data_IF_696025194484
#
_entry.id   IF_696025194484
#
_cell.length_a   1.000
_cell.length_b   1.000
_cell.length_c   1.000
_cell.angle_alpha   90.00
_cell.angle_beta   90.00
_cell.angle_gamma   90.00
#
_symmetry.space_group_name_H-M   'P 1'
#
loop_
_entity.id
_entity.type
_entity.pdbx_description
1 polymer ?
#
# COMPACT_ATOMS: atom_id res chain seq x y z
N UNK A 1 2.19 -9.82 1.08
CA UNK A 1 2.42 -10.59 -0.47
C UNK A 1 2.11 -8.97 -0.67
N UNK A 2 2.30 -8.64 -2.16
CA UNK A 2 2.62 -7.60 -2.83
C UNK A 2 1.85 -7.83 -4.45
N UNK A 3 0.91 -7.66 -4.69
CA UNK A 3 0.44 -7.35 -6.52
C UNK A 3 0.17 -6.26 -7.36
N UNK A 4 0.98 -5.93 -8.10
CA UNK A 4 1.12 -4.93 -8.62
C UNK A 4 0.24 -4.76 -10.09
N UNK A 5 -0.79 -5.29 -10.19
CA UNK A 5 -1.22 -5.70 -11.05
C UNK A 5 -2.95 -5.28 -11.15
N UNK A 6 -4.16 -4.49 -11.59
CA UNK A 6 -5.39 -4.43 -11.55
C UNK A 6 -6.03 -4.44 -12.99
N UNK A 7 -7.38 -5.03 -13.01
CA UNK A 7 -8.12 -4.85 -13.93
C UNK A 7 -9.38 -4.95 -13.39
N UNK A 8 -10.51 -4.64 -14.27
CA UNK A 8 -11.97 -4.28 -13.94
C UNK A 8 -12.31 -5.25 -12.43
N UNK A 9 -13.24 -4.64 -11.81
CA UNK A 9 -14.02 -5.36 -10.31
C UNK A 9 -14.16 -6.53 -10.87
N UNK A 10 -13.73 -7.67 -10.18
CA UNK A 10 -13.87 -8.77 -10.12
C UNK A 10 -14.34 -9.60 -8.22
N UNK A 11 -15.65 -10.11 -8.39
CA UNK A 11 -16.02 -10.71 -6.92
C UNK A 11 -14.84 -11.85 -5.83
N UNK A 12 -14.48 -12.68 -7.62
CA UNK A 12 -13.45 -13.69 -6.89
C UNK A 12 -11.95 -13.23 -6.92
N UNK A 13 -11.88 -11.97 -7.44
CA UNK A 13 -10.20 -11.82 -6.92
C UNK A 13 -10.46 -11.07 -5.83
N UNK A 14 -11.42 -10.57 -5.24
CA UNK A 14 -11.98 -9.38 -4.18
C UNK A 14 -12.14 -10.78 -3.18
N UNK A 15 -13.03 -11.97 -3.08
CA UNK A 15 -12.69 -13.01 -1.55
C UNK A 15 -11.60 -13.41 -2.12
N UNK A 16 -10.98 -13.83 -3.35
CA UNK A 16 -9.31 -14.39 -3.31
C UNK A 16 -8.29 -13.48 -2.06
N UNK A 17 -8.73 -12.04 -2.01
CA UNK A 17 -7.94 -11.42 -1.42
C UNK A 17 -8.44 -11.53 0.14
N UNK A 18 -9.45 -11.36 0.17
CA UNK A 18 -10.30 -11.39 1.39
C UNK A 18 -9.70 -12.66 2.05
N UNK A 19 -10.07 -13.76 1.31
CA UNK A 19 -9.40 -14.76 2.27
C UNK A 19 -8.03 -15.07 2.46
N UNK A 20 -6.99 -14.39 1.61
CA UNK A 20 -5.25 -14.41 1.91
C UNK A 20 -5.34 -13.26 3.35
N UNK A 21 -6.32 -12.05 3.52
CA UNK A 21 -6.31 -11.94 4.62
C UNK A 21 -6.47 -11.87 5.83
N UNK A 22 -7.66 -12.98 5.88
CA UNK A 22 -8.27 -13.60 7.02
C UNK A 22 -7.81 -14.31 7.52
N UNK A 23 -6.27 -15.16 6.54
CA UNK A 23 -5.45 -16.23 7.17
C UNK A 23 -4.14 -15.28 7.41
N UNK A 24 -4.32 -14.48 7.77
CA UNK A 24 -3.19 -13.64 8.43
C UNK A 24 -2.12 -13.00 7.44
N UNK A 25 -2.00 -12.79 5.96
CA UNK A 25 -1.09 -13.16 4.83
C UNK A 25 -1.54 -11.44 4.45
N UNK A 26 -1.07 -10.33 4.96
CA UNK A 26 -1.20 -8.71 4.59
C UNK A 26 -0.75 -8.80 3.49
N UNK A 27 -1.81 -8.11 2.12
CA UNK A 27 -1.77 -7.89 0.79
C UNK A 27 -2.18 -6.37 0.69
N UNK A 28 -0.37 -5.73 0.26
CA UNK A 28 -0.21 -4.69 -0.68
C UNK A 28 -0.45 -4.80 -2.56
N UNK A 29 -1.07 -4.27 -2.55
CA UNK A 29 -1.88 -3.76 -4.11
C UNK A 29 -1.65 -2.31 -4.91
N UNK A 30 -1.26 -2.71 -6.18
CA UNK A 30 -1.29 -1.10 -6.46
C UNK A 30 -3.18 -0.78 -6.98
N UNK A 31 -3.02 0.66 -6.85
CA UNK A 31 -4.33 1.51 -7.14
C UNK A 31 -4.94 1.69 -8.35
N UNK A 32 -4.06 1.26 -9.57
CA UNK A 32 -3.95 0.96 -10.68
C UNK A 32 -3.85 2.42 -11.71
N UNK A 33 -3.53 2.24 -12.72
CA UNK A 33 -2.89 3.35 -13.55
C UNK A 33 -3.69 4.67 -14.99
N UNK A 34 -4.74 4.68 -14.32
CA UNK A 34 -6.04 4.84 -15.29
C UNK A 34 -6.81 5.98 -15.09
N UNK A 35 -6.22 6.69 -14.38
CA UNK A 35 -6.97 7.81 -13.51
C UNK A 35 -8.42 7.81 -13.29
N UNK A 36 -9.10 6.90 -12.62
CA UNK A 36 -9.93 6.59 -12.12
C UNK A 36 -10.15 6.26 -10.82
N UNK A 37 -11.62 5.96 -10.33
CA UNK A 37 -11.94 5.51 -8.98
C UNK A 37 -11.06 4.24 -8.96
N UNK A 38 -10.23 3.76 -8.26
CA UNK A 38 -9.94 2.71 -7.77
C UNK A 38 -10.70 1.52 -7.65
N UNK A 39 -11.98 2.48 -6.51
CA UNK A 39 -12.94 0.96 -6.24
C UNK A 39 -13.66 0.31 -7.42
N UNK A 40 -13.06 0.84 -8.63
CA UNK A 40 -13.58 -0.01 -10.02
C UNK A 40 -12.95 -1.22 -10.76
N UNK A 41 -11.97 -1.11 -9.78
CA UNK A 41 -10.54 -2.32 -9.96
C UNK A 41 -10.62 -3.07 -8.61
N UNK A 42 -10.14 -4.59 -9.36
CA UNK A 42 -9.72 -5.18 -8.49
C UNK A 42 -8.16 -5.83 -8.58
N UNK A 43 -7.23 -5.65 -7.34
CA UNK A 43 -7.91 -6.03 -6.03
C UNK A 43 -7.93 -4.61 -5.37
N UNK A 44 -8.05 -3.67 -6.42
CA UNK A 44 -7.76 -2.35 -5.04
C UNK A 44 -8.84 -2.02 -4.70
N UNK A 45 -9.88 -2.27 -4.55
CA UNK A 45 -11.51 -1.90 -4.16
C UNK A 45 -11.88 -3.11 -3.06
N UNK A 46 -10.77 -4.20 -2.92
CA UNK A 46 -11.55 -5.27 -1.99
C UNK A 46 -10.24 -4.69 -0.22
N UNK A 47 -11.79 -4.41 0.59
CA UNK A 47 -11.38 -2.92 1.67
C UNK A 47 -10.37 -3.58 2.46
N UNK A 48 -10.02 -4.99 2.70
CA UNK A 48 -8.79 -5.83 3.27
C UNK A 48 -7.56 -5.43 2.85
N UNK A 49 -7.57 -4.66 1.76
CA UNK A 49 -6.01 -4.84 1.06
C UNK A 49 -5.29 -3.82 1.29
N UNK A 50 -4.26 -3.58 1.30
CA UNK A 50 -3.02 -2.27 1.61
C UNK A 50 -3.15 -1.41 0.05
N UNK A 51 -4.12 -0.67 -0.61
CA UNK A 51 -4.20 0.00 -2.10
C UNK A 51 -3.48 1.21 -1.97
N UNK A 52 -2.69 0.95 -3.18
CA UNK A 52 -1.38 2.00 -2.80
C UNK A 52 -1.39 2.86 -3.91
N UNK A 53 -1.64 4.19 -3.77
CA UNK A 53 -1.68 5.42 -5.34
C UNK A 53 0.23 6.08 -5.50
N UNK A 54 -0.01 6.41 -6.54
CA UNK A 54 1.33 6.89 -7.16
C UNK A 54 1.50 8.51 -6.90
N UNK A 55 2.91 8.56 -6.16
CA UNK A 55 2.97 9.95 -6.41
C UNK A 55 4.52 9.98 -7.10
N UNK A 56 4.54 11.53 -7.42
CA UNK A 56 5.88 11.92 -8.01
C UNK A 56 6.90 12.42 -7.21
N UNK A 57 7.63 12.88 -7.13
CA UNK A 57 9.16 13.75 -6.64
C UNK A 57 8.23 14.61 -5.94
N UNK A 58 7.74 15.35 -6.32
CA UNK A 58 6.87 16.89 -5.97
C UNK A 58 5.73 16.65 -5.37
N UNK A 59 5.30 15.19 -4.72
CA UNK A 59 4.32 15.18 -3.68
C UNK A 59 3.42 15.38 -4.50
N UNK A 60 3.12 15.33 -5.90
CA UNK A 60 1.70 15.60 -6.50
C UNK A 60 1.48 14.12 -6.72
N UNK A 61 -0.10 13.72 -6.74
CA UNK A 61 -0.66 12.50 -7.62
C UNK A 61 -0.04 12.07 -9.11
N UNK A 62 0.64 10.97 -9.16
CA UNK A 62 0.99 10.64 -10.74
C UNK A 62 -0.01 10.86 -11.51
N UNK A 63 -0.19 11.53 -12.52
CA UNK A 63 -1.21 11.73 -13.45
C UNK A 63 -2.10 10.84 -14.38
N UNK A 64 -1.34 9.39 -13.88
CA UNK A 64 -2.13 7.78 -14.38
C UNK A 64 -2.64 7.14 -13.24
N UNK A 65 -2.54 7.61 -11.92
CA UNK A 65 -2.48 6.95 -10.68
C UNK A 65 -4.43 7.08 -10.43
N UNK A 66 -4.65 6.04 -10.19
CA UNK A 66 -6.02 5.64 -9.61
C UNK A 66 -5.79 6.45 -8.44
N UNK A 67 -7.48 7.34 -8.24
CA UNK A 67 -7.51 8.24 -6.77
C UNK A 67 -9.22 7.10 -5.98
N UNK A 68 -9.27 7.67 -4.75
CA UNK A 68 -10.58 7.99 -4.16
C UNK A 68 -10.38 7.10 -2.76
N UNK A 69 -11.77 6.52 -2.40
CA UNK A 69 -11.37 6.10 -1.24
C UNK A 69 -10.90 4.84 -1.37
N UNK A 70 -10.39 4.03 -2.05
CA UNK A 70 -10.43 2.65 -1.98
C UNK A 70 -8.67 2.84 -2.10
N UNK A 71 -8.11 3.58 -2.15
CA UNK A 71 -6.66 4.38 -2.06
C UNK A 71 -6.71 4.22 -0.56
N UNK A 72 -5.16 3.72 -0.15
CA UNK A 72 -5.17 3.79 1.55
C UNK A 72 -4.34 4.75 1.76
N UNK A 73 -3.01 4.95 0.88
CA UNK A 73 -1.46 5.65 1.03
C UNK A 73 -1.20 5.79 -0.60
N UNK A 74 -0.08 6.52 -0.29
CA UNK A 74 0.59 6.77 -1.74
C UNK A 74 2.13 6.25 -1.17
N UNK A 75 2.53 6.63 -2.42
CA UNK A 75 3.83 6.13 -2.38
C UNK A 75 4.67 6.62 -4.19
N UNK A 76 6.25 6.55 -3.61
CA UNK A 76 6.94 7.38 -4.65
C UNK A 76 6.59 6.00 -6.00
N UNK A 77 5.89 6.65 -7.39
CA UNK A 77 5.82 5.42 -8.25
C UNK A 77 6.32 6.48 -9.89
N UNK A 78 6.40 7.07 -10.02
CA UNK A 78 7.00 8.26 -11.02
C UNK A 78 8.87 7.92 -11.17
N UNK A 79 9.11 7.50 -11.81
CA UNK A 79 10.74 7.93 -12.64
C UNK A 79 11.35 6.82 -11.32
N UNK A 80 10.67 5.47 -10.85
CA UNK A 80 11.60 4.72 -10.11
C UNK A 80 12.59 4.24 -10.68
N UNK A 81 13.71 3.84 -10.42
CA UNK A 81 14.74 3.36 -11.00
C UNK A 81 14.52 2.14 -10.06
N UNK A 82 14.49 0.65 -11.26
CA UNK A 82 15.00 -0.29 -10.49
C UNK A 82 15.86 -1.55 -11.25
N UNK A 83 16.06 -2.54 -10.40
CA UNK A 83 16.86 -4.23 -11.45
C UNK A 83 16.04 -4.46 -12.69
N UNK A 84 16.23 -4.88 -13.45
CA UNK A 84 15.94 -5.17 -14.99
C UNK A 84 16.40 -6.32 -15.63
N UNK A 85 15.71 -6.96 -16.82
CA UNK A 85 16.11 -8.15 -17.46
C UNK A 85 17.32 -7.49 -18.35
N UNK A 86 18.34 -8.51 -18.73
CA UNK A 86 18.84 -8.89 -19.76
C UNK A 86 20.42 -8.89 -19.49
N UNK A 87 20.59 -8.10 -18.05
CA UNK A 87 22.05 -8.73 -17.49
C UNK A 87 21.87 -8.61 -15.91
N UNK A 88 23.05 -9.46 -15.14
CA UNK A 88 22.63 -9.02 -14.00
C UNK A 88 22.89 -7.72 -13.18
N UNK A 89 23.56 -6.34 -13.84
CA UNK A 89 23.67 -5.42 -13.72
C UNK A 89 22.79 -3.97 -14.42
N UNK A 90 21.59 -4.93 -15.10
CA UNK A 90 20.82 -3.62 -16.01
C UNK A 90 19.54 -3.31 -14.81
N UNK A 91 19.58 -2.03 -15.14
CA UNK A 91 18.33 -1.32 -14.60
C UNK A 91 17.56 -0.85 -15.52
N UNK A 92 16.67 -0.40 -15.34
CA UNK A 92 15.14 0.50 -15.58
C UNK A 92 14.54 1.10 -15.00
N UNK A 93 14.51 2.73 -15.39
CA UNK A 93 13.46 3.51 -14.70
C UNK A 93 11.82 3.19 -15.45
N UNK A 94 10.77 3.33 -14.37
CA UNK A 94 9.47 3.08 -14.51
C UNK A 94 8.70 3.63 -14.08
N UNK A 95 7.41 3.92 -14.68
CA UNK A 95 6.51 4.58 -13.46
C UNK A 95 4.91 3.85 -14.27
N UNK A 96 4.44 3.92 -12.48
CA UNK A 96 3.13 3.37 -12.11
C UNK A 96 2.53 2.82 -10.74
N UNK A 97 1.85 2.44 -10.60
CA UNK A 97 1.32 2.17 -9.29
C UNK A 97 2.03 0.67 -8.88
N UNK A 98 2.60 0.48 -10.01
CA UNK A 98 3.00 -1.06 -9.72
C UNK A 98 4.75 -0.63 -8.81
N UNK A 99 5.15 0.37 -9.15
CA UNK A 99 6.36 0.56 -8.73
C UNK A 99 6.15 1.47 -7.19
N UNK A 100 4.87 1.81 -6.79
CA UNK A 100 4.33 2.63 -5.09
C UNK A 100 3.81 1.17 -4.42
N UNK A 101 3.65 0.51 -4.60
CA UNK A 101 3.06 -0.85 -3.90
C UNK A 101 4.49 -1.65 -3.28
N UNK A 102 5.48 -2.01 -4.01
CA UNK A 102 6.56 -2.43 -3.64
C UNK A 102 7.44 -2.15 -2.28
N UNK A 103 7.18 -0.15 -2.63
CA UNK A 103 7.99 0.73 -1.33
C UNK A 103 7.10 0.21 0.19
N UNK A 104 6.26 -0.05 -0.40
CA UNK A 104 4.61 -0.56 0.74
C UNK A 104 4.82 -1.64 1.31
N UNK A 105 5.18 -2.89 0.45
CA UNK A 105 5.23 -3.90 0.89
C UNK A 105 6.88 -4.29 1.75
N UNK A 106 7.99 -3.43 1.00
CA UNK A 106 9.10 -3.49 1.62
C UNK A 106 8.94 -3.26 3.00
N UNK A 107 7.98 -2.20 4.06
CA UNK A 107 8.12 -2.26 5.25
C UNK A 107 7.23 -3.17 5.86
N UNK A 108 6.21 -3.20 4.71
CA UNK A 108 5.03 -3.98 5.80
C UNK A 108 5.92 -5.64 5.70
N UNK A 109 6.94 -5.93 5.34
CA UNK A 109 7.33 -6.99 5.33
C UNK A 109 8.69 -6.90 6.44
N UNK A 110 9.46 -5.92 6.94
CA UNK A 110 9.43 -5.65 7.68
C UNK A 110 9.05 -4.95 9.08
N UNK A 111 8.02 -4.51 9.64
CA UNK A 111 7.16 -4.85 10.73
C UNK A 111 6.76 -6.45 10.76
N UNK A 112 6.69 -6.99 10.34
CA UNK A 112 6.41 -8.73 9.88
C UNK A 112 7.27 -9.67 10.59
N UNK A 113 8.57 -9.03 10.28
CA UNK A 113 9.73 -9.62 10.44
C UNK A 113 10.12 -9.12 11.96
N UNK A 114 10.06 -8.06 12.68
CA UNK A 114 10.03 -7.39 14.10
C UNK A 114 8.89 -7.88 14.78
N UNK A 115 7.95 -8.46 14.62
CA UNK A 115 6.60 -8.83 15.47
C UNK A 115 6.14 -10.41 14.76
N UNK A 116 6.58 -11.04 14.99
CA UNK A 116 6.77 -12.43 14.38
C UNK A 116 6.19 -13.19 15.15
N UNK A 117 5.59 -13.02 16.30
CA UNK A 117 4.20 -13.76 17.12
C UNK A 117 2.76 -13.56 17.02
N UNK A 118 2.45 -12.34 16.97
CA UNK A 118 0.71 -11.64 17.20
C UNK A 118 -0.18 -10.91 16.50
N UNK A 119 0.35 -10.72 14.64
CA UNK A 119 -0.04 -9.72 13.95
C UNK A 119 -1.31 -10.38 13.07
N UNK A 120 -2.27 -9.93 13.61
CA UNK A 120 -3.44 -10.22 12.40
C UNK A 120 -2.83 -8.71 11.38
N UNK A 121 -3.47 -8.98 10.35
CA UNK A 121 -3.41 -7.81 8.65
C UNK A 121 -3.48 -6.29 9.68
N UNK A 122 -4.42 -6.51 10.23
CA UNK A 122 -5.28 -5.07 10.72
C UNK A 122 -4.34 -4.06 11.35
N UNK A 123 -3.24 -5.09 12.29
CA UNK A 123 -2.05 -3.92 12.86
C UNK A 123 -1.44 -3.89 11.57
N UNK A 124 -0.98 -4.25 10.74
CA UNK A 124 0.33 -4.21 9.91
C UNK A 124 -0.19 -2.51 8.68
N UNK A 125 -2.04 -2.98 8.91
CA UNK A 125 -2.07 -1.71 8.24
C UNK A 125 -2.22 -0.37 9.15
N UNK A 126 -2.68 -0.59 10.50
CA UNK A 126 -2.18 0.18 11.45
C UNK A 126 -0.97 1.16 11.14
N UNK A 127 0.26 0.00 11.63
CA UNK A 127 1.43 0.49 11.40
C UNK A 127 2.16 0.93 10.31
N UNK A 128 1.69 0.98 9.39
CA UNK A 128 1.86 1.46 8.10
C UNK A 128 1.19 3.03 8.46
N UNK A 129 -0.03 3.16 8.47
CA UNK A 129 -0.48 4.10 8.77
C UNK A 129 -0.59 5.30 9.39
N UNK A 130 -0.28 4.99 11.02
CA UNK A 130 0.08 5.78 11.93
C UNK A 130 1.07 6.85 11.88
N UNK A 131 2.45 6.20 11.58
CA UNK A 131 3.32 7.00 11.08
C UNK A 131 3.74 8.04 9.75
N UNK A 132 2.83 7.45 8.90
CA UNK A 132 2.58 8.07 7.73
C UNK A 132 2.39 9.86 7.46
N UNK A 133 2.61 10.29 6.91
CA UNK A 133 3.29 11.68 6.72
C UNK A 133 1.94 12.78 5.91
N UNK A 134 0.72 13.42 6.46
CA UNK A 134 -0.65 13.17 6.59
C UNK A 134 -0.77 14.86 5.77
N UNK A 135 -1.30 15.41 4.83
CA UNK A 135 -1.64 16.04 4.63
C UNK A 135 -0.48 17.27 3.76
N UNK A 136 0.13 16.44 3.25
CA UNK A 136 1.59 16.71 2.23
C UNK A 136 1.49 16.95 0.72
N UNK A 137 0.16 15.81 0.59
CA UNK A 137 0.76 15.65 -0.99
C UNK A 137 -0.47 16.65 -1.81
N UNK A 138 -0.61 17.22 -3.06
CA UNK A 138 -1.22 18.09 -3.85
C UNK A 138 -1.79 17.04 -4.96
N UNK A 139 -2.36 17.82 -5.74
CA UNK A 139 -3.40 17.50 -6.82
C UNK A 139 -3.94 15.74 -6.61
N UNK A 140 -4.24 15.72 -5.65
CA UNK A 140 -4.92 14.40 -5.16
C UNK A 140 -6.42 14.53 -5.90
N UNK A 141 -6.64 13.06 -6.53
CA UNK A 141 -7.73 13.10 -6.98
C UNK A 141 -9.20 12.96 -5.97
N UNK A 142 -10.41 13.07 -6.11
CA UNK A 142 -11.24 12.93 -5.55
C UNK A 142 -11.55 11.82 -4.35
N UNK A 143 -11.93 12.20 -3.26
CA UNK A 143 -12.19 11.22 -2.16
C UNK A 143 -10.90 10.72 -1.71
N UNK A 144 -10.17 11.15 -2.06
CA UNK A 144 -8.14 10.01 -1.65
C UNK A 144 -7.88 11.13 0.09
N UNK A 145 -7.18 9.65 0.16
CA UNK A 145 -6.55 9.72 1.67
C UNK A 145 -5.46 10.73 1.18
N UNK A 146 -5.27 11.84 2.23
CA UNK A 146 -3.87 12.56 1.94
C UNK A 146 -3.02 11.82 3.03
N UNK A 147 -2.74 10.86 2.64
CA UNK A 147 -1.54 10.32 3.10
C UNK A 147 -0.29 9.81 2.59
N UNK A 148 0.95 10.18 2.43
CA UNK A 148 2.65 9.63 2.16
C UNK A 148 2.66 8.62 3.18
N UNK A 149 2.85 7.55 2.82
CA UNK A 149 3.82 6.75 3.10
C UNK A 149 5.06 6.64 4.01
N UNK A 150 5.50 6.70 4.92
CA UNK A 150 6.83 6.69 5.67
C UNK A 150 7.52 5.29 6.28
N UNK A 151 8.84 5.46 6.22
CA UNK A 151 9.49 4.66 6.51
C UNK A 151 9.90 4.96 7.94
N UNK A 152 9.22 5.09 9.13
CA UNK A 152 10.00 5.38 10.21
C UNK A 152 10.76 4.61 10.85
N UNK A 153 11.86 5.14 11.58
CA UNK A 153 12.57 4.17 12.55
C UNK A 153 11.95 3.77 13.54
N UNK A 154 11.24 2.37 13.42
CA UNK A 154 10.31 1.68 13.75
C UNK A 154 10.91 1.32 15.10
N UNK A 155 12.08 1.76 15.86
CA UNK A 155 12.99 1.80 17.34
C UNK A 155 12.51 2.01 18.06
N UNK A 156 11.17 3.35 17.99
CA UNK A 156 10.88 4.12 19.32
C UNK A 156 9.38 3.32 19.14
N UNK A 157 8.89 2.66 18.35
CA UNK A 157 7.42 2.82 18.55
C UNK A 157 7.12 1.20 19.62
N UNK A 158 7.12 1.88 21.06
CA UNK A 158 6.75 0.93 22.28
C UNK A 158 5.39 0.20 21.98
N UNK A 159 4.76 -0.71 21.60
CA UNK A 159 3.65 -1.34 21.40
C UNK A 159 3.44 -1.59 22.79
N UNK A 160 2.56 -0.66 23.85
CA UNK A 160 1.96 -0.81 24.88
C UNK A 160 1.52 -1.50 24.85
N UNK A 161 1.83 -3.02 25.39
CA UNK A 161 0.60 -4.30 25.43
C UNK A 161 -1.04 -3.44 26.68
N UNK A 162 -1.08 -2.50 26.80
CA UNK A 162 -2.34 -2.09 26.87
C UNK A 162 -3.58 -1.55 25.95
N UNK A 163 -3.31 -1.59 24.46
CA UNK A 163 -3.76 -1.57 23.70
C UNK A 163 -4.63 -2.88 23.45
N UNK A 164 -4.13 -4.51 24.26
CA UNK A 164 -4.41 -5.30 23.95
C UNK A 164 -5.97 -5.67 24.20
N UNK A 165 -6.25 -5.45 25.62
CA UNK A 165 -7.45 -5.63 26.79
C UNK A 165 -8.76 -5.02 26.20
N UNK A 166 -9.25 -4.08 25.18
CA UNK A 166 -10.14 -3.15 25.28
C UNK A 166 -11.16 -4.03 24.00
N UNK A 167 -11.16 -4.88 23.35
CA UNK A 167 -11.56 -5.88 22.44
C UNK A 167 -12.52 -7.61 22.64
N UNK A 168 -12.14 -7.48 23.70
CA UNK A 168 -12.33 -8.86 24.33
C UNK A 168 -13.37 -8.67 25.82
N UNK A 169 -14.58 -8.21 25.74
CA UNK A 169 -15.13 -7.98 27.04
C UNK A 169 -16.55 -7.91 26.74
#
# INVERSE_FOLDING_TARGET
MAMELTWQEHQALNSATSSLVSQGIPLVTSAGNSNVDACANSPSSENSAITVGSIDVTDAESNFSNYGKCVNLYAPGRSIKSTWIGSPDATNTMSGTSMSSPHVAGVAATIMSMYIKEFAQYQVKHMLLAPATKNKLSNLGPDSPNILFYNSPLRNYKINALHFIFTLA
#
